data_IF_624913297757
#
_entry.id   IF_624913297757
#
_cell.length_a   1.000
_cell.length_b   1.000
_cell.length_c   1.000
_cell.angle_alpha   90.00
_cell.angle_beta   90.00
_cell.angle_gamma   90.00
#
_symmetry.space_group_name_H-M   'P 1'
#
loop_
_entity.id
_entity.type
_entity.pdbx_description
1 polymer ?
#
# COMPACT_ATOMS: atom_id res chain seq x y z
N UNK A 1 6.83 -15.31 -20.32
CA UNK A 1 6.47 -14.20 -19.76
C UNK A 1 5.89 -14.29 -18.12
N UNK A 2 6.68 -15.07 -17.25
CA UNK A 2 6.00 -15.19 -15.68
C UNK A 2 6.50 -13.75 -14.97
N UNK A 3 7.58 -13.16 -15.46
CA UNK A 3 8.03 -12.21 -14.91
C UNK A 3 7.20 -11.37 -14.63
N UNK A 4 6.15 -10.63 -15.85
CA UNK A 4 5.29 -9.52 -15.31
C UNK A 4 4.31 -9.87 -14.45
N UNK A 5 3.99 -11.38 -14.59
CA UNK A 5 2.53 -12.10 -13.98
C UNK A 5 3.27 -11.91 -12.20
N UNK A 6 4.11 -11.94 -12.31
CA UNK A 6 5.35 -11.63 -10.32
C UNK A 6 5.34 -10.20 -10.01
N UNK A 7 5.28 -9.46 -10.82
CA UNK A 7 5.83 -8.30 -10.69
C UNK A 7 3.98 -8.10 -10.40
N UNK A 8 2.84 -8.08 -11.15
CA UNK A 8 1.54 -7.92 -10.92
C UNK A 8 0.95 -8.09 -9.61
N UNK A 9 1.63 -9.66 -9.45
CA UNK A 9 0.82 -9.82 -8.35
C UNK A 9 1.67 -9.33 -6.55
N UNK A 10 2.95 -9.24 -6.93
CA UNK A 10 4.12 -8.46 -5.71
C UNK A 10 3.23 -6.79 -5.64
N UNK A 11 2.66 -6.44 -6.90
CA UNK A 11 2.47 -4.92 -6.31
C UNK A 11 1.08 -5.22 -6.22
N UNK A 12 0.28 -6.04 -6.74
CA UNK A 12 -1.28 -6.45 -5.40
C UNK A 12 -1.10 -6.50 -4.34
N UNK A 13 -0.38 -7.03 -4.06
CA UNK A 13 0.12 -7.48 -2.20
C UNK A 13 0.48 -6.40 -1.34
N UNK A 14 1.13 -5.73 -2.53
CA UNK A 14 1.62 -4.63 -1.46
C UNK A 14 0.87 -3.38 -1.47
N UNK A 15 -0.15 -3.25 -2.44
CA UNK A 15 -1.01 -2.68 -2.52
C UNK A 15 -2.33 -2.73 -1.27
N UNK A 16 -2.13 -4.04 -1.09
CA UNK A 16 -3.31 -4.47 -0.20
C UNK A 16 -2.89 -4.32 0.93
N UNK A 17 -1.58 -4.68 1.22
CA UNK A 17 -1.27 -4.57 2.72
C UNK A 17 -0.66 -3.26 3.26
N UNK A 18 -0.40 -1.91 1.83
CA UNK A 18 -0.53 -0.48 2.66
C UNK A 18 -2.32 -0.30 3.08
N UNK A 19 -3.46 -0.93 2.12
CA UNK A 19 -4.49 -0.42 2.48
C UNK A 19 -5.19 -1.35 3.22
N UNK A 20 -4.42 -2.12 3.80
CA UNK A 20 -4.89 -2.97 5.09
C UNK A 20 -4.61 -1.78 6.48
N UNK A 21 -3.26 -1.73 6.38
CA UNK A 21 -2.55 -1.16 7.28
C UNK A 21 -2.69 0.82 7.89
N UNK A 22 -3.31 0.85 6.61
CA UNK A 22 -4.10 2.25 6.45
C UNK A 22 -5.18 2.26 6.87
N UNK A 23 -6.18 1.26 7.26
CA UNK A 23 -7.50 1.17 6.56
C UNK A 23 -7.57 1.15 8.79
N UNK A 24 -6.49 0.28 9.52
CA UNK A 24 -6.41 -0.10 10.69
C UNK A 24 -5.76 1.23 11.22
N UNK A 25 -5.03 2.18 10.72
CA UNK A 25 -4.46 3.02 11.45
C UNK A 25 -5.05 4.66 11.16
N UNK A 26 -6.86 4.40 10.89
CA UNK A 26 -7.16 5.41 10.67
C UNK A 26 -6.95 6.63 9.26
N UNK A 27 -5.97 5.66 8.45
CA UNK A 27 -5.10 6.74 7.68
C UNK A 27 -5.86 6.84 6.67
N UNK A 28 -5.42 7.80 5.54
CA UNK A 28 -5.90 7.83 4.15
C UNK A 28 -5.89 6.48 3.16
N UNK A 29 -6.62 5.69 3.45
CA UNK A 29 -6.53 3.96 2.83
C UNK A 29 -6.28 4.25 1.15
N UNK A 30 -6.97 5.03 0.70
CA UNK A 30 -6.91 5.57 -0.83
C UNK A 30 -5.36 6.31 -1.23
N UNK A 31 -5.48 7.20 -0.50
CA UNK A 31 -3.80 7.63 -0.71
C UNK A 31 -2.69 6.78 -0.68
N UNK A 32 -2.77 4.98 0.39
CA UNK A 32 -1.69 4.96 0.43
C UNK A 32 -1.71 3.30 -0.21
N UNK A 33 -2.96 3.15 -1.02
CA UNK A 33 -3.01 2.51 -2.27
C UNK A 33 -2.20 2.79 -3.45
N UNK A 34 -2.48 4.26 -3.54
CA UNK A 34 -1.48 4.34 -4.61
C UNK A 34 -0.37 4.59 -4.57
N UNK A 35 0.15 4.70 -3.02
CA UNK A 35 1.23 4.83 -2.57
C UNK A 35 2.23 3.13 -2.81
N UNK A 36 1.27 1.85 -2.68
CA UNK A 36 1.39 1.14 -2.83
C UNK A 36 1.83 0.75 -4.00
N UNK A 37 1.16 1.28 -5.06
CA UNK A 37 1.72 0.67 -6.27
C UNK A 37 2.08 1.12 -6.97
N UNK A 38 2.55 3.04 -6.73
CA UNK A 38 3.83 3.95 -7.44
C UNK A 38 5.12 3.33 -6.41
N UNK A 39 5.16 3.07 -5.29
CA UNK A 39 6.56 3.00 -4.77
C UNK A 39 6.62 1.22 -4.13
N UNK A 40 5.60 0.58 -4.17
CA UNK A 40 5.43 -0.90 -4.34
C UNK A 40 5.55 -1.21 -2.99
N UNK A 41 6.51 -2.93 -2.39
CA UNK A 41 6.92 -2.72 -1.32
C UNK A 41 7.75 -1.89 -0.39
N UNK A 42 8.09 -0.79 -1.12
CA UNK A 42 8.69 0.65 0.06
C UNK A 42 7.67 1.28 0.61
N UNK A 43 6.08 1.52 -0.06
CA UNK A 43 5.27 1.88 0.88
C UNK A 43 5.05 1.19 2.25
N UNK A 44 5.58 0.26 2.55
CA UNK A 44 5.14 -0.53 3.36
C UNK A 44 5.67 0.05 4.76
N UNK A 45 6.78 0.24 4.91
CA UNK A 45 7.29 1.22 6.36
C UNK A 45 6.74 2.37 6.79
N UNK A 46 6.35 3.57 5.40
CA UNK A 46 5.94 4.64 5.31
C UNK A 46 4.26 4.96 6.17
N UNK A 47 3.83 3.44 5.52
CA UNK A 47 2.44 3.43 5.67
C UNK A 47 2.47 2.99 7.83
N UNK A 48 3.01 2.37 7.47
CA UNK A 48 3.16 2.42 9.55
C UNK A 48 3.47 3.86 10.10
N UNK A 49 3.97 4.47 9.66
CA UNK A 49 4.11 6.03 10.14
C UNK A 49 3.20 7.32 9.77
N UNK A 50 2.00 6.44 8.78
CA UNK A 50 0.95 7.24 8.42
C UNK A 50 0.41 7.76 9.94
N UNK A 51 0.05 8.70 9.99
CA UNK A 51 -1.05 9.88 10.93
C UNK A 51 -2.78 9.57 10.43
N UNK A 52 -3.82 9.46 11.56
CA UNK A 52 -4.85 9.21 11.17
C UNK A 52 -5.48 10.30 10.41
N UNK A 53 -5.93 10.41 9.22
CA UNK A 53 -6.89 11.17 8.68
C UNK A 53 -8.13 11.98 9.59
N UNK A 54 -7.81 13.55 9.88
CA UNK A 54 -8.92 13.64 10.94
C UNK A 54 -10.24 13.15 10.14
N UNK A 55 -11.35 13.44 10.53
CA UNK A 55 -12.72 13.70 9.74
C UNK A 55 -12.62 15.04 9.24
#
# INVERSE_FOLDING_TARGET
MPFILVLFLATLASAYVCYTIAKERHADARFWVWMGVLFGPLAIPFVFLSKPKKP
#
